data_IF_330693718228
#
_entry.id   IF_330693718228
#
_cell.length_a   1.000
_cell.length_b   1.000
_cell.length_c   1.000
_cell.angle_alpha   90.00
_cell.angle_beta   90.00
_cell.angle_gamma   90.00
#
_symmetry.space_group_name_H-M   'P 1'
#
loop_
_entity.id
_entity.type
_entity.pdbx_description
1 polymer ?
#
# COMPACT_ATOMS: atom_id res chain seq x y z
N UNK A 1 -5.95 -4.09 -25.08
CA UNK A 1 -6.06 -3.01 -24.65
C UNK A 1 -6.32 -3.58 -23.00
N UNK A 2 -6.51 -2.61 -21.96
CA UNK A 2 -6.71 -2.56 -20.55
C UNK A 2 -8.05 -2.00 -20.83
N UNK A 3 -8.98 -2.43 -19.58
CA UNK A 3 -10.33 -2.18 -19.42
C UNK A 3 -10.11 -1.49 -18.15
N UNK A 4 -10.95 -0.60 -18.25
CA UNK A 4 -11.04 0.50 -16.94
C UNK A 4 -12.52 0.11 -16.34
N UNK A 5 -13.18 0.19 -15.38
CA UNK A 5 -14.34 0.11 -15.04
C UNK A 5 -14.89 1.75 -14.28
N UNK A 6 -15.83 2.43 -14.66
CA UNK A 6 -16.30 3.59 -14.03
C UNK A 6 -17.44 4.02 -13.97
N UNK A 7 -17.77 4.08 -12.82
CA UNK A 7 -19.26 4.48 -12.59
C UNK A 7 -20.37 3.80 -13.10
N UNK A 8 -20.02 2.34 -13.15
CA UNK A 8 -21.20 1.21 -13.96
C UNK A 8 -20.88 0.66 -15.32
N UNK A 9 -19.52 1.48 -15.78
CA UNK A 9 -19.34 1.04 -17.35
C UNK A 9 -17.69 0.39 -17.80
N UNK A 10 -17.70 -0.79 -17.93
CA UNK A 10 -16.54 -1.32 -18.38
C UNK A 10 -16.34 -0.65 -19.65
N UNK A 11 -15.35 0.27 -19.80
CA UNK A 11 -14.72 0.68 -21.35
C UNK A 11 -12.96 0.41 -21.22
N UNK A 12 -12.33 0.90 -22.57
CA UNK A 12 -11.05 0.90 -22.69
C UNK A 12 -10.21 2.30 -21.73
N UNK A 13 -9.09 1.98 -21.17
CA UNK A 13 -8.63 2.86 -19.84
C UNK A 13 -8.53 4.41 -20.88
N UNK A 14 -7.76 4.25 -22.04
CA UNK A 14 -7.70 5.29 -22.70
C UNK A 14 -9.08 5.98 -22.99
N UNK A 15 -10.17 5.74 -22.83
CA UNK A 15 -11.65 5.96 -23.01
C UNK A 15 -12.25 6.63 -21.49
N UNK A 16 -11.35 6.58 -20.08
CA UNK A 16 -11.66 6.78 -18.88
C UNK A 16 -11.74 8.06 -18.50
N UNK A 17 -12.59 8.89 -18.78
CA UNK A 17 -12.64 10.61 -17.93
C UNK A 17 -13.66 10.72 -17.36
N UNK A 18 -12.63 11.27 -16.48
CA UNK A 18 -13.38 11.63 -14.79
C UNK A 18 -13.73 13.42 -15.28
N UNK A 19 -14.69 13.85 -14.20
CA UNK A 19 -15.02 15.46 -14.55
C UNK A 19 -14.27 16.12 -13.48
N UNK A 20 -13.96 17.55 -14.40
CA UNK A 20 -13.00 18.37 -13.59
C UNK A 20 -13.60 19.29 -12.50
N UNK A 21 -14.66 19.18 -12.38
CA UNK A 21 -15.43 19.26 -11.12
C UNK A 21 -15.39 18.00 -9.58
N UNK A 22 -14.84 16.74 -10.14
CA UNK A 22 -14.45 15.91 -9.23
C UNK A 22 -14.00 16.22 -8.14
N UNK A 23 -14.32 15.99 -6.93
CA UNK A 23 -13.80 16.16 -6.05
C UNK A 23 -12.77 15.54 -5.40
N UNK A 24 -11.83 14.48 -6.34
CA UNK A 24 -10.77 13.92 -5.66
C UNK A 24 -9.70 14.35 -6.33
N UNK A 25 -10.35 15.26 -8.23
CA UNK A 25 -9.46 16.08 -8.80
C UNK A 25 -9.44 17.20 -7.70
N UNK A 26 -10.20 17.97 -7.38
CA UNK A 26 -10.43 19.59 -6.78
C UNK A 26 -9.45 19.15 -5.39
N UNK A 27 -9.70 18.34 -4.42
CA UNK A 27 -9.32 18.55 -3.46
C UNK A 27 -8.60 16.74 -2.81
N UNK A 28 -8.61 15.76 -3.70
CA UNK A 28 -7.82 14.65 -3.43
C UNK A 28 -8.92 14.13 -2.02
N UNK A 29 -10.18 14.75 -2.12
CA UNK A 29 -11.39 14.16 -1.47
C UNK A 29 -11.73 12.27 -1.96
N UNK A 30 -11.28 11.30 -1.69
CA UNK A 30 -11.00 10.18 -1.84
C UNK A 30 -9.89 9.00 -1.33
N UNK A 31 -10.62 8.12 -1.73
CA UNK A 31 -9.73 6.41 -0.89
C UNK A 31 -9.45 5.68 -2.12
N UNK A 32 -8.47 5.34 -1.66
CA UNK A 32 -8.39 3.76 -2.56
C UNK A 32 -7.48 2.34 -2.51
N UNK A 33 -7.46 1.87 -2.77
CA UNK A 33 -7.16 0.27 -2.76
C UNK A 33 -6.20 -0.24 -3.81
N UNK A 34 -5.30 -0.93 -3.68
CA UNK A 34 -4.12 -1.59 -4.79
C UNK A 34 -4.45 -3.19 -3.92
N UNK A 35 -5.05 -3.92 -4.89
CA UNK A 35 -5.33 -5.67 -5.02
C UNK A 35 -4.47 -6.24 -5.48
N UNK A 36 -3.42 -6.99 -5.32
CA UNK A 36 -2.58 -7.96 -6.33
C UNK A 36 -2.86 -8.95 -6.69
N UNK A 37 -3.39 -9.51 -7.70
CA UNK A 37 -4.29 -10.56 -8.45
C UNK A 37 -2.71 -11.25 -8.86
N UNK A 38 -2.91 -12.81 -8.50
CA UNK A 38 -2.19 -13.52 -8.83
C UNK A 38 -2.79 -15.30 -9.68
N UNK A 39 -2.89 -15.02 -10.80
CA UNK A 39 -3.25 -16.13 -11.26
C UNK A 39 -4.99 -16.49 -11.53
N UNK A 40 -5.52 -15.02 -11.06
CA UNK A 40 -7.10 -14.72 -11.50
C UNK A 40 -7.52 -14.39 -10.40
N UNK A 41 -6.57 -14.80 -9.34
CA UNK A 41 -7.96 -14.63 -7.76
C UNK A 41 -6.61 -13.19 -6.86
N UNK A 42 -8.07 -12.26 -6.51
CA UNK A 42 -7.08 -11.50 -5.60
C UNK A 42 -6.62 -11.73 -4.30
N UNK A 43 -5.42 -11.77 -4.09
CA UNK A 43 -4.92 -12.01 -2.77
C UNK A 43 -4.96 -11.23 -1.79
N UNK A 44 -5.78 -11.67 -0.59
CA UNK A 44 -5.88 -11.03 0.09
C UNK A 44 -7.22 -9.96 0.05
N UNK A 45 -8.19 -10.41 -1.10
CA UNK A 45 -9.08 -9.36 -1.34
C UNK A 45 -10.01 -8.92 -0.19
N UNK A 46 -10.75 -9.78 0.54
CA UNK A 46 -11.51 -9.30 2.25
C UNK A 46 -10.97 -8.58 3.11
N UNK A 47 -9.75 -8.60 2.98
CA UNK A 47 -8.68 -7.70 4.03
C UNK A 47 -8.91 -6.31 3.10
N UNK A 48 -8.37 -6.29 2.52
CA UNK A 48 -8.19 -5.11 0.95
C UNK A 48 -9.74 -4.17 1.21
N UNK A 49 -10.99 -5.36 0.75
CA UNK A 49 -12.14 -4.43 0.62
C UNK A 49 -12.78 -3.57 2.13
N UNK A 50 -12.27 -4.59 3.10
CA UNK A 50 -12.41 -4.30 4.93
C UNK A 50 -11.90 -3.13 5.01
N UNK A 51 -10.66 -2.65 4.35
CA UNK A 51 -9.87 -1.25 4.60
C UNK A 51 -10.86 -0.18 3.89
N UNK A 52 -11.03 -0.41 2.45
CA UNK A 52 -11.69 0.50 1.87
C UNK A 52 -12.63 1.30 2.67
N UNK A 53 -13.81 0.46 3.22
CA UNK A 53 -14.64 0.64 4.01
C UNK A 53 -14.72 1.36 5.46
N UNK A 54 -13.65 0.72 5.97
CA UNK A 54 -12.87 1.82 7.00
C UNK A 54 -12.52 3.40 6.71
N UNK A 55 -11.88 3.15 5.67
CA UNK A 55 -11.51 4.12 4.95
C UNK A 55 -12.76 5.19 4.71
N UNK A 56 -13.37 4.88 3.73
CA UNK A 56 -14.97 5.54 3.51
C UNK A 56 -15.63 6.14 4.41
N UNK A 57 -15.73 5.00 5.86
CA UNK A 57 -16.30 5.69 6.80
C UNK A 57 -15.75 6.66 7.20
N UNK A 58 -14.30 6.83 7.50
CA UNK A 58 -13.71 7.60 8.14
C UNK A 58 -13.59 9.05 7.44
N UNK A 59 -13.73 8.95 5.80
CA UNK A 59 -14.04 9.83 5.19
C UNK A 59 -15.65 10.21 4.93
N UNK A 60 -16.53 9.79 5.78
CA UNK A 60 -17.78 9.87 5.81
C UNK A 60 -17.86 10.20 4.20
N UNK A 61 -17.39 9.41 3.31
CA UNK A 61 -18.18 9.05 1.80
C UNK A 61 -18.63 7.70 1.82
N UNK A 62 -20.06 7.47 1.35
CA UNK A 62 -21.07 6.44 1.27
C UNK A 62 -20.27 5.36 0.58
N UNK A 63 -20.53 4.18 1.15
CA UNK A 63 -19.75 3.04 0.52
C UNK A 63 -21.35 2.61 -1.01
N UNK A 64 -20.76 2.78 -1.94
CA UNK A 64 -21.61 2.72 -2.96
C UNK A 64 -22.14 1.34 -3.92
N UNK A 65 -21.23 0.30 -3.01
CA UNK A 65 -21.70 -1.23 -3.36
C UNK A 65 -21.75 -1.97 -1.98
N UNK A 66 -22.24 -2.97 -2.08
CA UNK A 66 -21.69 -4.03 -0.84
C UNK A 66 -21.08 -4.97 -1.18
N UNK A 67 -20.44 -5.88 -0.11
CA UNK A 67 -18.75 -6.94 -0.46
C UNK A 67 -19.04 -7.53 -1.64
N UNK A 68 -20.36 -8.21 -1.80
CA UNK A 68 -20.72 -9.34 -2.82
C UNK A 68 -20.99 -7.93 -4.28
N UNK A 69 -20.64 -7.37 -4.87
CA UNK A 69 -21.01 -6.34 -5.42
C UNK A 69 -19.66 -6.00 -5.97
N UNK A 70 -18.45 -5.23 -4.79
CA UNK A 70 -17.39 -5.17 -4.74
C UNK A 70 -17.13 -6.52 -5.66
N UNK A 71 -17.21 -7.61 -5.36
CA UNK A 71 -16.13 -8.97 -5.50
C UNK A 71 -16.41 -9.11 -7.28
N UNK A 72 -17.92 -9.15 -7.29
CA UNK A 72 -18.41 -9.30 -8.52
C UNK A 72 -17.75 -8.32 -9.56
N UNK A 73 -17.51 -6.79 -9.48
CA UNK A 73 -16.89 -5.71 -10.07
C UNK A 73 -15.71 -6.56 -10.50
N UNK A 74 -14.70 -6.56 -9.01
CA UNK A 74 -13.32 -7.11 -9.14
C UNK A 74 -13.02 -8.58 -10.13
N UNK A 75 -14.17 -9.90 -10.23
CA UNK A 75 -13.90 -10.42 -10.91
C UNK A 75 -14.37 -9.96 -11.96
N UNK A 76 -15.08 -9.83 -12.83
CA UNK A 76 -15.47 -9.33 -13.62
C UNK A 76 -14.02 -8.13 -14.76
N UNK A 77 -13.86 -7.66 -14.14
CA UNK A 77 -12.29 -6.29 -14.41
C UNK A 77 -11.40 -7.78 -14.57
N UNK A 78 -11.09 -8.17 -13.87
CA UNK A 78 -10.05 -9.33 -13.86
C UNK A 78 -10.28 -9.69 -15.00
N UNK A 79 -10.85 -10.71 -15.47
CA UNK A 79 -11.71 -11.46 -16.43
C UNK A 79 -11.19 -10.92 -17.63
N UNK A 80 -11.96 -9.65 -17.72
CA UNK A 80 -11.87 -8.70 -18.77
C UNK A 80 -10.76 -8.04 -19.32
N UNK A 81 -8.95 -8.32 -18.39
CA UNK A 81 -8.16 -7.88 -18.58
C UNK A 81 -7.21 -9.29 -18.64
N UNK A 82 -7.69 -10.27 -18.95
CA UNK A 82 -7.18 -11.55 -19.15
C UNK A 82 -7.26 -12.87 -18.14
N UNK A 83 -7.01 -12.41 -17.28
CA UNK A 83 -6.87 -13.39 -15.74
C UNK A 83 -5.80 -13.75 -15.32
N UNK A 84 -5.35 -13.06 -15.89
CA UNK A 84 -3.53 -13.26 -15.25
C UNK A 84 -2.68 -12.89 -13.71
N UNK A 85 -1.64 -12.25 -13.72
CA UNK A 85 -1.31 -11.80 -12.77
C UNK A 85 -1.44 -10.04 -13.12
N UNK A 86 -2.20 -9.41 -12.04
CA UNK A 86 -2.59 -8.05 -11.97
C UNK A 86 -2.22 -7.39 -10.87
N UNK A 87 -2.11 -6.08 -11.11
CA UNK A 87 -2.42 -5.43 -9.93
C UNK A 87 -3.40 -3.99 -10.05
N UNK A 88 -4.64 -4.53 -9.23
CA UNK A 88 -6.15 -3.49 -9.48
C UNK A 88 -5.82 -2.29 -8.79
N UNK A 89 -5.96 -1.64 -9.35
CA UNK A 89 -6.37 -0.20 -8.44
C UNK A 89 -7.96 0.12 -8.35
N UNK A 90 -8.23 0.58 -7.18
CA UNK A 90 -9.87 0.72 -7.15
C UNK A 90 -9.40 2.19 -6.46
N UNK A 91 -10.36 3.33 -6.74
CA UNK A 91 -10.60 4.45 -5.88
C UNK A 91 -11.84 4.76 -6.07
N UNK A 92 -12.55 4.98 -4.90
CA UNK A 92 -13.47 5.41 -4.75
C UNK A 92 -13.21 7.29 -4.02
N UNK A 93 -14.06 8.52 -5.02
CA UNK A 93 -14.16 9.92 -4.50
C UNK A 93 -15.40 10.16 -3.94
N UNK A 94 -15.72 11.16 -3.49
CA UNK A 94 -17.14 12.04 -3.10
C UNK A 94 -17.65 12.15 -4.08
N UNK A 95 -17.29 12.37 -5.58
CA UNK A 95 -18.20 12.59 -6.58
C UNK A 95 -17.92 14.12 -6.95
N UNK A 96 -18.71 14.71 -8.08
CA UNK A 96 -18.53 15.70 -8.81
C UNK A 96 -19.33 16.53 -8.04
N UNK A 97 -19.02 17.90 -7.80
CA UNK A 97 -19.86 19.11 -7.27
C UNK A 97 -19.44 20.42 -7.18
N UNK A 98 -20.16 21.53 -6.99
CA UNK A 98 -19.20 22.71 -7.32
C UNK A 98 -17.97 22.88 -6.32
N UNK A 99 -16.95 23.96 -6.23
CA UNK A 99 -15.58 24.44 -5.77
C UNK A 99 -16.24 24.20 -4.16
N UNK A 100 -16.48 24.08 -3.16
CA UNK A 100 -16.60 24.21 -1.73
C UNK A 100 -16.11 23.28 -1.01
N UNK A 101 -15.41 23.55 0.27
CA UNK A 101 -15.08 22.63 1.15
C UNK A 101 -15.40 21.83 1.54
N UNK A 102 -16.92 22.23 2.16
CA UNK A 102 -18.04 21.58 2.67
C UNK A 102 -18.02 20.43 2.07
N UNK A 103 -19.15 19.49 1.94
CA UNK A 103 -19.46 18.12 1.93
C UNK A 103 -20.91 18.45 1.23
N UNK A 104 -20.89 18.29 -0.63
CA UNK A 104 -22.05 18.44 -0.99
C UNK A 104 -23.25 17.51 -0.45
N UNK A 105 -24.53 17.82 -0.60
CA UNK A 105 -25.63 16.73 -0.43
C UNK A 105 -26.52 16.32 -2.16
N UNK A 106 -26.72 15.13 -1.76
CA UNK A 106 -27.44 14.39 -2.70
C UNK A 106 -26.47 13.73 -4.02
N UNK A 107 -25.14 13.86 -3.61
CA UNK A 107 -24.16 13.74 -4.69
C UNK A 107 -23.28 12.17 -4.37
N UNK A 108 -23.27 11.35 -5.93
CA UNK A 108 -23.36 9.81 -5.95
C UNK A 108 -21.44 9.97 -5.96
N UNK A 109 -20.96 9.17 -4.93
CA UNK A 109 -19.72 8.92 -5.89
C UNK A 109 -19.09 8.60 -6.73
N UNK A 110 -17.72 8.88 -6.93
CA UNK A 110 -17.14 8.23 -8.79
C UNK A 110 -16.31 7.09 -8.28
N UNK A 111 -16.68 6.20 -8.36
CA UNK A 111 -15.50 4.96 -8.87
C UNK A 111 -15.19 4.80 -10.06
N UNK A 112 -13.97 4.77 -9.86
CA UNK A 112 -12.78 4.12 -10.78
C UNK A 112 -12.07 2.70 -10.36
N UNK A 113 -12.13 1.44 -11.28
CA UNK A 113 -11.34 0.76 -10.86
C UNK A 113 -10.54 0.33 -12.23
N UNK A 114 -9.07 0.18 -12.31
CA UNK A 114 -8.56 -0.40 -13.76
C UNK A 114 -7.46 -1.43 -12.88
N UNK A 115 -6.85 -1.52 -14.41
CA UNK A 115 -6.02 -3.37 -14.10
C UNK A 115 -4.50 -2.68 -14.74
N UNK A 116 -3.28 -3.24 -14.12
CA UNK A 116 -2.49 -3.31 -14.80
C UNK A 116 -1.78 -4.35 -14.79
N UNK A 117 -0.91 -5.39 -15.77
CA UNK A 117 0.09 -6.69 -15.38
C UNK A 117 0.88 -6.11 -14.40
N UNK A 118 1.12 -7.10 -13.60
CA UNK A 118 1.59 -7.86 -12.68
C UNK A 118 2.98 -8.69 -12.95
N UNK A 119 4.00 -7.92 -12.85
CA UNK A 119 5.12 -9.00 -13.32
C UNK A 119 5.63 -8.96 -11.95
N UNK A 120 5.50 -10.78 -12.10
CA UNK A 120 6.41 -11.52 -11.04
C UNK A 120 7.49 -12.00 -11.69
N UNK A 121 9.35 -11.41 -10.75
CA UNK A 121 10.20 -12.05 -10.81
C UNK A 121 10.63 -12.88 -9.94
N UNK A 122 11.31 -13.78 -10.72
CA UNK A 122 11.94 -15.21 -9.79
C UNK A 122 12.40 -14.80 -8.22
N UNK A 123 13.32 -13.55 -8.33
CA UNK A 123 14.16 -12.72 -7.19
C UNK A 123 13.68 -11.71 -6.66
N UNK A 124 13.54 -11.49 -5.58
CA UNK A 124 13.15 -9.62 -5.01
C UNK A 124 14.57 -9.35 -5.16
N UNK A 125 14.26 -7.73 -5.79
CA UNK A 125 15.81 -7.34 -6.11
C UNK A 125 15.74 -6.48 -4.52
N UNK A 126 17.08 -6.71 -3.59
CA UNK A 126 17.43 -5.41 -2.74
C UNK A 126 17.22 -4.44 -2.92
N UNK A 127 16.11 -3.39 -2.01
CA UNK A 127 16.07 -2.36 -1.90
C UNK A 127 17.36 -1.62 -1.36
N UNK A 128 17.33 -0.67 -2.02
CA UNK A 128 18.26 0.88 -0.50
C UNK A 128 17.43 1.28 0.17
N UNK A 129 17.57 2.22 0.69
CA UNK A 129 16.67 3.45 1.62
C UNK A 129 16.97 5.19 2.07
N UNK A 130 16.41 5.57 2.11
CA UNK A 130 17.09 7.08 3.18
C UNK A 130 15.84 7.31 3.90
N UNK A 131 16.52 8.03 5.17
CA UNK A 131 15.86 8.58 6.26
C UNK A 131 15.01 9.62 5.95
N UNK A 132 13.96 10.54 6.54
CA UNK A 132 13.21 11.65 6.28
C UNK A 132 12.28 12.19 7.45
N UNK A 133 11.99 13.33 7.69
CA UNK A 133 11.32 13.48 8.65
C UNK A 133 9.76 13.34 7.99
N UNK A 134 8.63 12.96 9.06
CA UNK A 134 7.59 12.45 7.99
C UNK A 134 6.43 13.72 7.82
N UNK A 135 6.44 14.73 6.81
CA UNK A 135 5.67 15.79 7.00
C UNK A 135 4.09 15.57 6.03
N UNK A 136 3.66 14.30 6.79
CA UNK A 136 2.27 14.15 6.43
C UNK A 136 1.29 13.99 6.95
N UNK A 137 0.05 14.55 6.88
CA UNK A 137 -0.78 14.50 7.81
C UNK A 137 -1.00 13.57 9.09
N UNK A 138 -2.09 14.05 10.08
CA UNK A 138 -2.20 13.40 11.37
C UNK A 138 -3.37 11.67 11.13
N UNK A 139 -3.82 11.74 10.15
CA UNK A 139 -4.28 10.86 9.55
C UNK A 139 -4.17 9.38 8.29
N UNK A 140 -2.57 8.98 8.65
CA UNK A 140 -2.50 7.99 7.71
C UNK A 140 -2.98 6.82 7.48
N UNK A 141 -3.63 6.28 8.79
CA UNK A 141 -4.63 4.90 9.22
C UNK A 141 -5.99 5.14 7.86
N UNK A 142 -6.10 6.77 7.16
CA UNK A 142 -6.92 6.51 5.93
C UNK A 142 -6.23 6.44 4.88
N UNK A 143 -6.13 5.74 4.18
CA UNK A 143 -6.20 5.65 2.63
C UNK A 143 -6.62 6.50 1.20
N UNK A 144 -5.97 7.34 1.85
CA UNK A 144 -6.51 9.02 1.27
C UNK A 144 -5.84 8.73 -0.09
N UNK A 145 -6.67 9.45 -1.15
CA UNK A 145 -5.73 9.75 -2.48
C UNK A 145 -5.02 11.31 -2.22
N UNK A 146 -5.32 11.93 -1.30
CA UNK A 146 -4.02 13.17 -0.71
C UNK A 146 -2.75 12.69 -0.73
N UNK A 147 -2.18 12.56 -1.64
CA UNK A 147 -1.10 11.68 -1.42
C UNK A 147 0.34 12.71 -1.68
N UNK A 148 0.17 14.30 -1.54
CA UNK A 148 1.24 14.96 -1.88
C UNK A 148 2.93 14.74 -1.06
N UNK A 149 2.60 14.31 -0.06
CA UNK A 149 3.90 14.25 1.33
C UNK A 149 4.35 13.01 0.61
N UNK A 150 3.28 11.76 0.19
CA UNK A 150 3.99 10.74 0.36
C UNK A 150 4.57 10.61 -1.57
N UNK A 151 4.33 11.93 -2.28
CA UNK A 151 4.40 11.47 -3.49
C UNK A 151 6.33 12.64 -3.51
N UNK A 152 6.57 13.32 -2.67
CA UNK A 152 7.07 14.59 -2.36
C UNK A 152 8.49 13.27 -1.51
N UNK A 153 8.25 12.84 -0.36
CA UNK A 153 9.18 12.02 0.27
C UNK A 153 9.75 10.51 -0.81
N UNK A 154 8.92 10.28 -1.85
CA UNK A 154 9.52 9.16 -2.54
C UNK A 154 10.25 9.76 -3.71
N UNK A 155 10.15 10.91 -3.89
CA UNK A 155 10.90 11.38 -5.01
C UNK A 155 12.61 11.57 -4.61
N UNK A 156 12.47 12.30 -3.32
CA UNK A 156 13.44 12.58 -2.72
C UNK A 156 14.53 11.02 -2.75
N UNK A 157 14.08 9.74 -2.38
CA UNK A 157 14.52 8.89 -2.28
C UNK A 157 15.12 8.78 -4.24
N UNK A 158 14.10 9.00 -5.02
CA UNK A 158 14.27 8.26 -6.53
C UNK A 158 15.73 9.03 -7.04
N UNK A 159 15.58 10.64 -6.41
CA UNK A 159 16.17 11.52 -6.88
C UNK A 159 17.99 11.12 -6.21
N UNK A 160 17.99 10.23 -5.07
CA UNK A 160 19.02 9.64 -4.84
C UNK A 160 19.76 8.31 -5.26
N UNK A 161 18.81 7.88 -6.54
CA UNK A 161 19.07 6.27 -6.77
C UNK A 161 18.00 5.16 -5.85
N UNK A 162 17.40 5.43 -4.95
CA UNK A 162 16.48 5.15 -3.84
C UNK A 162 15.26 4.40 -4.22
N UNK A 163 14.79 3.45 -4.51
CA UNK A 163 13.38 2.66 -3.58
C UNK A 163 14.28 2.95 -1.95
N UNK A 164 13.52 3.39 -1.05
CA UNK A 164 12.18 4.26 -0.36
C UNK A 164 12.50 5.09 0.51
N UNK A 165 11.89 5.82 0.95
CA UNK A 165 11.85 7.17 2.04
C UNK A 165 11.57 6.19 3.48
N UNK A 166 12.17 5.59 4.30
CA UNK A 166 11.48 5.72 5.64
C UNK A 166 11.43 6.75 6.39
N UNK A 167 10.03 7.15 7.21
CA UNK A 167 9.66 8.25 7.45
C UNK A 167 9.98 8.59 9.40
N UNK A 168 10.43 9.44 9.73
CA UNK A 168 10.77 9.34 10.68
C UNK A 168 9.88 10.62 11.29
N UNK A 169 9.26 10.26 12.60
CA UNK A 169 8.58 11.72 13.83
C UNK A 169 8.85 11.32 15.07
N UNK A 170 9.23 12.38 15.63
CA UNK A 170 9.57 12.54 16.97
C UNK A 170 10.30 11.52 17.62
N UNK A 171 11.56 10.91 16.63
CA UNK A 171 12.78 10.47 17.11
C UNK A 171 11.85 8.44 16.82
N UNK A 172 10.72 8.80 16.67
CA UNK A 172 10.31 7.58 16.22
C UNK A 172 10.33 7.33 14.64
N UNK A 173 10.24 5.77 13.88
CA UNK A 173 10.13 5.38 12.98
C UNK A 173 8.37 5.49 12.75
N UNK A 174 7.62 5.85 11.36
CA UNK A 174 6.18 5.51 11.04
C UNK A 174 6.48 4.51 10.29
N UNK A 175 6.37 4.73 8.92
CA UNK A 175 6.20 3.98 8.01
C UNK A 175 7.21 4.27 6.42
N UNK A 176 7.01 3.85 4.95
CA UNK A 176 7.73 4.52 4.38
C UNK A 176 6.59 5.22 3.48
N UNK A 177 7.20 5.87 2.53
CA UNK A 177 6.57 6.48 1.69
C UNK A 177 5.42 6.15 0.97
N UNK A 178 5.47 4.98 0.78
CA UNK A 178 4.05 4.14 -0.68
C UNK A 178 4.55 2.54 0.22
N UNK A 179 5.03 1.92 1.32
CA UNK A 179 5.12 0.69 2.19
C UNK A 179 5.17 0.72 3.57
N UNK A 180 5.07 -0.17 4.28
CA UNK A 180 4.94 -0.59 5.91
C UNK A 180 6.98 -1.07 5.90
N UNK A 181 7.30 -0.46 7.28
CA UNK A 181 8.57 -0.98 7.83
C UNK A 181 8.44 -2.27 8.77
N UNK A 182 9.86 -2.84 8.57
CA UNK A 182 9.70 -3.76 9.83
C UNK A 182 11.46 -3.78 9.97
N UNK A 183 11.49 -3.99 11.56
CA UNK A 183 13.22 -3.53 11.55
C UNK A 183 13.66 -4.66 12.08
N UNK A 184 14.79 -5.42 12.26
CA UNK A 184 14.80 -7.26 12.67
C UNK A 184 16.35 -6.40 13.72
N UNK A 185 16.45 -6.24 14.87
CA UNK A 185 17.67 -5.99 15.82
C UNK A 185 17.56 -7.19 16.71
N UNK A 186 18.71 -7.54 17.30
CA UNK A 186 19.34 -8.49 18.02
C UNK A 186 18.26 -10.12 17.72
N UNK A 187 18.27 -10.32 16.73
CA UNK A 187 16.84 -11.64 16.86
C UNK A 187 15.42 -11.20 16.71
N UNK A 188 15.37 -10.25 17.47
CA UNK A 188 14.10 -9.53 17.36
C UNK A 188 13.50 -8.72 16.18
N UNK A 189 12.57 -9.21 15.42
CA UNK A 189 11.52 -8.47 14.53
C UNK A 189 10.29 -7.81 15.24
N UNK A 190 10.49 -6.58 14.91
CA UNK A 190 9.54 -5.53 15.24
C UNK A 190 8.70 -4.71 13.90
N UNK A 191 8.09 -3.93 14.32
CA UNK A 191 7.35 -3.25 13.06
C UNK A 191 6.53 -1.93 13.64
N UNK A 192 6.34 -0.90 13.54
CA UNK A 192 5.76 0.51 14.43
C UNK A 192 4.21 0.06 14.09
N UNK A 193 3.66 0.36 15.52
CA UNK A 193 2.13 0.15 15.98
C UNK A 193 1.18 0.49 15.60
N UNK A 194 0.19 0.20 14.94
CA UNK A 194 -0.83 0.74 13.95
C UNK A 194 -1.42 1.60 14.98
N UNK A 195 -1.43 2.81 14.63
CA UNK A 195 -2.05 4.54 14.75
C UNK A 195 -2.49 4.99 14.29
N UNK A 196 -3.44 6.10 13.90
CA UNK A 196 -3.51 7.25 13.21
C UNK A 196 -1.83 7.80 11.98
N UNK A 197 -0.74 7.69 12.30
CA UNK A 197 -0.01 7.90 12.03
C UNK A 197 0.73 7.15 11.09
N UNK A 198 0.16 5.56 11.07
CA UNK A 198 0.71 4.38 9.78
C UNK A 198 -0.70 4.07 9.43
N UNK A 199 -0.34 3.58 7.74
CA UNK A 199 -1.45 3.15 7.22
C UNK A 199 -1.23 1.30 7.71
N UNK A 200 -2.02 0.79 8.23
CA UNK A 200 -2.11 -0.46 8.73
C UNK A 200 -2.34 -1.11 7.48
N UNK A 201 -1.30 -2.06 6.69
CA UNK A 201 -1.04 -2.62 5.55
C UNK A 201 -1.18 -3.98 5.29
N UNK A 202 -2.21 -4.79 4.49
CA UNK A 202 -2.47 -5.47 4.83
C UNK A 202 -1.63 -6.76 4.20
N UNK A 203 -0.52 -6.29 3.52
CA UNK A 203 0.84 -7.15 3.44
C UNK A 203 1.55 -7.36 4.78
N UNK A 204 1.71 -6.12 5.45
CA UNK A 204 2.33 -5.80 7.09
C UNK A 204 1.65 -6.79 7.56
N UNK A 205 0.32 -6.98 7.94
CA UNK A 205 -0.64 -7.61 8.66
C UNK A 205 -0.33 -8.94 8.20
N UNK A 206 -0.28 -9.41 7.18
CA UNK A 206 0.13 -11.09 6.79
C UNK A 206 1.65 -11.37 6.97
N UNK A 207 2.55 -10.46 7.09
CA UNK A 207 3.68 -10.87 7.46
C UNK A 207 4.21 -11.30 8.47
N UNK A 208 3.01 -10.12 9.80
CA UNK A 208 3.27 -10.80 11.07
C UNK A 208 2.70 -11.90 11.30
N UNK A 209 1.41 -12.44 10.26
CA UNK A 209 0.74 -13.75 10.81
C UNK A 209 1.66 -14.87 10.24
N UNK A 210 2.77 -14.66 9.05
CA UNK A 210 3.84 -15.16 8.93
C UNK A 210 5.23 -15.66 9.69
N UNK A 211 5.19 -14.53 10.38
CA UNK A 211 6.57 -14.41 11.54
C UNK A 211 5.38 -15.36 12.78
N UNK A 212 4.88 -15.00 13.09
CA UNK A 212 3.91 -16.18 14.02
C UNK A 212 3.73 -17.01 13.60
N UNK A 213 3.15 -17.53 12.76
CA UNK A 213 3.22 -18.82 11.89
C UNK A 213 4.95 -19.97 12.19
N UNK A 214 5.52 -19.40 12.32
CA UNK A 214 7.19 -20.00 12.14
C UNK A 214 7.77 -19.74 13.89
N UNK A 215 7.37 -19.40 14.64
CA UNK A 215 7.81 -19.28 15.94
C UNK A 215 8.64 -17.83 16.05
N UNK A 216 8.84 -17.07 15.19
CA UNK A 216 9.08 -15.79 15.17
C UNK A 216 8.46 -14.42 15.37
N UNK A 217 7.45 -14.05 16.51
CA UNK A 217 6.56 -13.32 16.28
C UNK A 217 7.16 -11.49 15.96
N UNK A 218 6.48 -10.93 15.37
CA UNK A 218 7.18 -9.78 15.10
C UNK A 218 5.87 -8.58 16.39
N UNK A 219 6.82 -8.04 16.65
CA UNK A 219 6.33 -7.14 17.50
C UNK A 219 5.68 -5.71 17.26
N UNK A 220 4.29 -5.05 17.52
CA UNK A 220 4.02 -4.24 17.32
C UNK A 220 4.79 -3.08 18.49
N UNK A 221 5.60 -2.18 18.23
CA UNK A 221 6.02 -1.38 19.54
C UNK A 221 6.94 -0.33 18.30
N UNK A 222 6.97 0.90 19.30
CA UNK A 222 7.72 2.15 18.79
C UNK A 222 8.83 1.54 18.43
N UNK A 223 9.83 2.23 17.51
CA UNK A 223 11.15 1.80 17.26
C UNK A 223 11.96 3.35 17.07
N UNK A 224 12.64 3.55 17.23
CA UNK A 224 13.84 4.43 17.32
C UNK A 224 14.20 5.10 16.66
N UNK A 225 14.92 5.83 15.84
CA UNK A 225 15.66 6.27 14.99
C UNK A 225 17.22 5.50 14.93
N UNK A 226 17.74 5.36 16.59
CA UNK A 226 19.06 4.77 16.70
C UNK A 226 18.49 3.45 16.66
N UNK A 227 17.28 2.20 17.05
CA UNK A 227 16.88 1.02 16.56
C UNK A 227 17.30 0.79 15.63
N UNK A 228 16.26 1.73 14.32
CA UNK A 228 16.62 1.43 13.07
C UNK A 228 18.06 1.66 12.38
N UNK A 229 19.27 2.52 12.89
CA UNK A 229 19.96 2.53 12.34
C UNK A 229 21.13 1.67 12.66
N UNK A 230 20.75 0.60 14.17
CA UNK A 230 21.48 -0.61 14.89
C UNK A 230 20.88 -2.11 13.99
N UNK A 231 20.28 -1.91 13.00
CA UNK A 231 19.43 -3.14 12.36
C UNK A 231 20.21 -3.98 12.07
N UNK A 232 19.97 -5.41 11.67
CA UNK A 232 20.25 -6.41 11.42
C UNK A 232 19.88 -6.71 10.23
N UNK A 233 18.56 -6.65 9.63
CA UNK A 233 17.82 -6.63 8.20
C UNK A 233 16.97 -5.33 9.05
N UNK A 234 16.58 -4.79 7.96
CA UNK A 234 15.33 -4.02 7.65
C UNK A 234 14.61 -4.61 6.50
N UNK A 235 13.33 -4.64 6.37
CA UNK A 235 12.39 -5.15 5.39
C UNK A 235 11.58 -3.79 4.88
N UNK A 236 10.74 -3.80 3.66
CA UNK A 236 9.62 -3.05 3.11
C UNK A 236 8.67 -4.04 2.99
N UNK A 237 7.18 -3.86 3.12
CA UNK A 237 6.32 -4.49 2.67
C UNK A 237 5.47 -3.56 1.94
N UNK A 238 4.33 -3.77 0.48
CA UNK A 238 3.50 -3.26 -0.02
C UNK A 238 3.37 -4.52 -1.28
N UNK A 239 2.23 -4.20 -1.16
CA UNK A 239 0.59 -4.99 -2.26
C UNK A 239 1.58 -5.87 -3.49
N UNK A 240 1.76 -5.03 -4.08
CA UNK A 240 2.53 -4.68 -5.81
C UNK A 240 3.82 -5.25 -5.54
N UNK A 241 4.43 -5.10 -4.43
CA UNK A 241 6.32 -5.35 -4.17
C UNK A 241 6.41 -6.33 -3.44
N UNK A 242 5.32 -7.00 -2.55
CA UNK A 242 5.49 -8.23 -1.37
C UNK A 242 6.15 -7.53 -0.29
N UNK A 243 7.42 -8.64 -0.24
CA UNK A 243 7.90 -8.00 0.86
C UNK A 243 9.81 -7.72 0.29
N UNK A 244 10.35 -6.74 0.66
CA UNK A 244 11.73 -6.69 0.08
C UNK A 244 12.38 -6.00 0.80
N UNK A 245 14.09 -6.46 0.80
CA UNK A 245 15.24 -6.67 1.86
C UNK A 245 15.59 -5.26 1.30
N UNK A 246 15.91 -3.94 2.38
CA UNK A 246 16.60 -2.86 2.81
C UNK A 246 18.08 -3.42 3.01
N UNK A 247 19.22 -3.57 1.79
CA UNK A 247 20.32 -3.74 2.34
C UNK A 247 20.96 -2.63 2.76
N UNK A 248 20.28 -1.31 2.39
CA UNK A 248 21.44 0.25 2.49
C UNK A 248 20.49 0.82 2.71
N UNK A 249 20.87 1.93 3.49
CA UNK A 249 20.13 3.24 4.58
C UNK A 249 20.66 4.94 4.37
N UNK A 250 20.59 5.25 4.41
CA UNK A 250 21.10 7.13 4.08
C UNK A 250 22.36 6.54 3.66
N UNK A 251 23.12 5.80 2.44
CA UNK A 251 24.24 5.45 2.13
C UNK A 251 24.88 4.57 2.77
N UNK A 252 24.86 3.93 3.73
CA UNK A 252 25.27 2.87 4.86
C UNK A 252 24.61 1.71 4.85
N UNK A 253 25.98 0.19 5.13
CA UNK A 253 24.78 -0.90 4.84
C UNK A 253 24.04 -0.63 5.89
N UNK A 254 22.74 -1.41 5.70
CA UNK A 254 22.27 -2.28 7.13
C UNK A 254 22.76 -4.24 7.13
N UNK A 255 23.52 -3.93 8.44
CA UNK A 255 23.97 -5.40 8.87
C UNK A 255 25.12 -5.38 8.01
N UNK A 256 25.14 -6.66 7.53
CA UNK A 256 25.55 -6.85 6.17
C UNK A 256 25.58 -6.29 4.55
N UNK A 257 24.94 -5.26 4.40
CA UNK A 257 25.14 -4.84 3.27
C UNK A 257 24.62 -5.98 2.60
N UNK A 258 23.80 -7.15 2.89
CA UNK A 258 23.39 -8.07 2.27
C UNK A 258 22.00 -8.39 2.46
N UNK A 259 20.99 -9.53 1.72
CA UNK A 259 19.85 -10.34 2.32
C UNK A 259 20.16 -10.54 3.38
N UNK A 260 19.12 -11.10 4.45
CA UNK A 260 19.19 -11.69 5.74
C UNK A 260 18.38 -12.99 5.47
N UNK A 261 19.24 -13.87 6.62
CA UNK A 261 18.31 -15.22 6.71
C UNK A 261 17.54 -15.02 6.99
N UNK A 262 16.04 -13.78 8.11
CA UNK A 262 15.25 -13.99 8.39
C UNK A 262 14.04 -13.61 7.17
N UNK A 263 14.76 -12.47 6.68
CA UNK A 263 13.96 -11.85 5.54
C UNK A 263 13.74 -13.12 4.44
N UNK A 264 14.66 -14.42 4.38
CA UNK A 264 14.86 -15.80 3.05
C UNK A 264 13.95 -16.41 3.71
N UNK A 265 13.77 -16.52 5.02
CA UNK A 265 12.68 -17.50 5.70
C UNK A 265 11.39 -16.98 5.15
N UNK A 266 11.11 -16.22 5.79
CA UNK A 266 9.79 -15.20 5.54
C UNK A 266 9.43 -15.19 3.73
N UNK A 267 10.23 -14.65 2.83
CA UNK A 267 9.74 -14.32 1.69
C UNK A 267 9.10 -15.60 0.87
N UNK A 268 10.13 -16.74 1.24
CA UNK A 268 10.16 -18.04 0.69
C UNK A 268 8.20 -18.60 1.30
N UNK A 269 7.55 -17.99 2.42
CA UNK A 269 6.76 -18.55 3.15
C UNK A 269 5.76 -17.68 2.13
N UNK A 270 6.00 -16.31 2.11
CA UNK A 270 4.92 -15.31 1.51
C UNK A 270 5.10 -15.45 -0.02
N UNK A 271 5.87 -16.10 -0.96
CA UNK A 271 5.75 -16.68 -2.10
C UNK A 271 5.29 -17.85 -2.24
N UNK A 272 5.66 -18.62 -1.48
CA UNK A 272 3.75 -20.27 -1.26
C UNK A 272 3.13 -19.87 -1.22
N UNK A 273 2.58 -18.57 -0.15
CA UNK A 273 0.96 -17.75 -0.20
C UNK A 273 0.08 -17.64 -1.70
N UNK A 274 1.53 -16.84 -2.26
CA UNK A 274 0.97 -16.28 -3.93
C UNK A 274 0.32 -17.30 -4.57
N UNK A 275 0.54 -18.67 -4.65
CA UNK A 275 0.37 -19.32 -5.46
C UNK A 275 -0.82 -20.44 -5.02
N UNK A 276 -1.97 -20.19 -3.84
CA UNK A 276 -2.73 -20.88 -3.40
C UNK A 276 -4.31 -19.84 -3.92
#
# INVERSE_FOLDING_TARGET
>A
MSIAYLNGIYLPLEEACVSVSDRGFLFGDGVYEVIPVYGGKGFLRDQHLARLERSLAATRIRNPHTRTQWEALLDELIERNGAGNQGIYLQVTRGSAPRLHAFPQGVSPTVLITSQPLTLSACAKPAKAITRPDIRWNRCDIKSIALIGNVLLRQEAIDVGCLETILIRDDQVTEGAASNVFVIHQGRVMTPPGTPLLLRGITRDFVIDLCAAVNLPAHEVDISETTLRDADEIWITGSLMGILPVIELDGLPVGSGRTGPLWEKIYSLFRSSQLR
#
